data_IF_610368083190
#
_entry.id   IF_610368083190
#
_cell.length_a   1.000
_cell.length_b   1.000
_cell.length_c   1.000
_cell.angle_alpha   90.00
_cell.angle_beta   90.00
_cell.angle_gamma   90.00
#
_symmetry.space_group_name_H-M   'P 1'
#
loop_
_entity.id
_entity.type
_entity.pdbx_description
1 polymer ?
#
# COMPACT_ATOMS: atom_id res chain seq x y z
N UNK A 1 42.94 27.86 16.32
CA UNK A 1 43.12 28.42 14.96
C UNK A 1 43.77 27.00 14.02
N UNK A 2 43.02 26.08 13.74
CA UNK A 2 43.79 25.44 12.77
C UNK A 2 42.55 25.27 11.99
N UNK A 3 42.63 25.38 10.40
CA UNK A 3 41.05 25.40 9.62
C UNK A 3 40.44 23.93 9.42
N UNK A 4 39.63 23.92 9.29
CA UNK A 4 38.76 22.79 8.38
C UNK A 4 38.28 23.41 7.38
N UNK A 5 38.70 23.03 5.91
CA UNK A 5 38.57 23.08 4.82
C UNK A 5 38.14 21.62 4.85
N UNK A 6 36.67 21.84 4.41
CA UNK A 6 35.83 20.50 3.89
C UNK A 6 34.73 21.17 3.19
N UNK A 7 35.38 20.36 1.65
CA UNK A 7 34.67 21.26 0.39
C UNK A 7 32.96 21.16 0.38
N UNK A 8 32.61 22.14 -0.94
CA UNK A 8 30.82 21.66 -0.76
C UNK A 8 30.50 20.43 -1.50
N UNK A 9 30.89 19.61 -0.34
CA UNK A 9 30.15 18.33 -0.95
C UNK A 9 29.06 18.16 0.08
N UNK A 10 27.66 18.93 0.03
CA UNK A 10 26.48 19.02 0.37
C UNK A 10 26.19 18.24 -0.56
N UNK A 11 25.80 16.71 -0.74
CA UNK A 11 25.25 16.22 -1.93
C UNK A 11 23.58 16.80 -2.31
N UNK A 12 23.99 17.69 -2.98
CA UNK A 12 23.37 18.04 -4.20
C UNK A 12 21.98 16.92 -4.04
N UNK A 13 20.85 16.89 -3.75
CA UNK A 13 19.58 16.32 -4.41
C UNK A 13 18.61 15.82 -2.70
N UNK A 14 17.20 15.68 -2.87
CA UNK A 14 16.30 15.07 -2.60
C UNK A 14 16.09 14.10 -3.96
N UNK A 15 17.21 13.17 -3.94
CA UNK A 15 17.33 11.96 -4.96
C UNK A 15 16.83 10.94 -4.59
N UNK A 16 15.55 10.81 -3.72
CA UNK A 16 14.68 9.24 -3.60
C UNK A 16 12.87 9.62 -3.02
N UNK A 17 12.60 11.02 -4.02
CA UNK A 17 11.20 11.22 -3.50
C UNK A 17 10.18 10.04 -4.36
N UNK A 18 10.07 8.83 -4.68
CA UNK A 18 9.00 8.01 -5.41
C UNK A 18 9.45 6.64 -4.65
N UNK A 19 10.30 6.45 -4.39
CA UNK A 19 10.50 4.86 -3.79
C UNK A 19 10.45 5.20 -2.27
N UNK A 20 9.67 5.65 -1.52
CA UNK A 20 8.53 4.72 -0.94
C UNK A 20 8.42 2.98 -0.35
N UNK A 21 8.86 2.75 1.21
CA UNK A 21 8.35 1.20 0.65
C UNK A 21 7.15 1.33 -0.18
N UNK A 22 6.86 0.08 -0.63
CA UNK A 22 6.00 -0.32 -1.67
C UNK A 22 4.69 -0.75 -0.67
N UNK A 23 3.82 0.32 -0.57
CA UNK A 23 3.31 0.64 0.14
C UNK A 23 1.52 -0.17 -0.66
N UNK A 24 1.22 -1.17 0.03
CA UNK A 24 0.06 -1.38 -0.69
C UNK A 24 -0.99 -0.57 0.25
N UNK A 25 -1.89 -0.13 -0.57
CA UNK A 25 -3.27 0.75 0.00
C UNK A 25 -4.09 0.36 0.16
N UNK A 26 -5.30 -0.09 1.13
CA UNK A 26 -6.44 -0.68 0.80
C UNK A 26 -7.63 0.16 0.75
N UNK A 27 -8.21 1.01 0.32
CA UNK A 27 -9.24 2.22 0.62
C UNK A 27 -10.64 1.49 1.98
N UNK A 28 -11.21 3.10 2.33
CA UNK A 28 -12.75 2.06 2.79
C UNK A 28 -13.12 1.33 2.32
N UNK A 29 -13.98 0.63 2.62
CA UNK A 29 -15.61 0.24 2.08
C UNK A 29 -16.08 1.08 1.03
N UNK A 30 -16.15 0.54 -0.23
CA UNK A 30 -17.22 1.25 -0.73
C UNK A 30 -18.75 1.43 -0.46
N UNK A 31 -19.32 2.34 -0.66
CA UNK A 31 -21.09 2.39 -0.73
C UNK A 31 -22.19 0.66 -1.49
N UNK A 32 -21.28 0.69 -2.89
CA UNK A 32 -21.62 -0.17 -3.33
C UNK A 32 -20.64 -1.54 -3.46
N UNK A 33 -20.08 -1.52 -2.04
CA UNK A 33 -19.59 -2.91 -1.99
C UNK A 33 -17.95 -2.96 -2.46
N UNK A 34 -17.29 -3.82 -2.04
CA UNK A 34 -15.59 -3.69 -1.93
C UNK A 34 -14.35 -2.88 -1.69
N UNK A 35 -13.46 -2.87 -2.26
CA UNK A 35 -12.48 -1.89 -1.58
C UNK A 35 -11.12 -1.71 -2.99
N UNK A 36 -11.17 -0.68 -3.02
CA UNK A 36 -10.18 -0.44 -3.94
C UNK A 36 -8.66 -0.20 -3.48
N UNK A 37 -7.71 -1.05 -4.29
CA UNK A 37 -6.41 -1.41 -3.83
C UNK A 37 -5.57 -0.73 -4.87
N UNK A 38 -4.88 -0.67 -3.94
CA UNK A 38 -3.23 0.75 -4.49
C UNK A 38 -1.96 0.18 -4.78
N UNK A 39 -1.26 0.07 -5.50
CA UNK A 39 0.22 0.00 -4.93
C UNK A 39 1.26 1.26 -5.30
N UNK A 40 1.92 1.57 -4.47
CA UNK A 40 2.49 3.09 -4.72
C UNK A 40 2.12 4.48 -5.66
N UNK A 41 0.78 3.89 -5.14
CA UNK A 41 -0.09 5.55 -5.54
C UNK A 41 -0.95 4.92 -7.32
N UNK A 42 -1.02 3.63 -7.83
CA UNK A 42 -1.13 3.35 -8.65
C UNK A 42 -2.58 2.29 -8.59
N UNK A 43 -3.66 2.58 -9.36
CA UNK A 43 -4.70 1.77 -8.80
C UNK A 43 -4.79 0.19 -9.41
N UNK A 44 -5.01 -0.98 -8.73
CA UNK A 44 -4.93 -2.33 -9.16
C UNK A 44 -6.40 -2.64 -9.23
N UNK A 45 -7.18 -2.27 -8.83
CA UNK A 45 -8.62 -2.87 -8.79
C UNK A 45 -9.48 -2.40 -7.74
N UNK A 46 -10.62 -3.33 -7.83
CA UNK A 46 -11.69 -3.20 -6.72
C UNK A 46 -11.73 -4.82 -6.07
N UNK A 47 -11.21 -5.08 -4.73
CA UNK A 47 -11.44 -6.28 -4.40
C UNK A 47 -12.48 -6.32 -3.59
N UNK A 48 -13.05 -7.82 -3.38
CA UNK A 48 -14.18 -8.16 -2.61
C UNK A 48 -13.84 -9.20 -1.66
N UNK A 49 -12.84 -9.40 -1.41
CA UNK A 49 -12.28 -10.16 -0.60
C UNK A 49 -10.56 -10.15 -0.50
N UNK A 50 -9.81 -10.86 0.41
CA UNK A 50 -8.37 -10.68 0.39
C UNK A 50 -7.75 -11.56 -0.62
N UNK A 51 -8.59 -12.45 -1.43
CA UNK A 51 -8.09 -13.90 -2.52
C UNK A 51 -8.00 -12.51 -3.77
N UNK A 52 -8.68 -11.43 -3.89
CA UNK A 52 -9.17 -10.77 -4.98
C UNK A 52 -7.76 -9.67 -5.09
N UNK A 53 -7.39 -9.16 -3.39
CA UNK A 53 -5.71 -8.39 -3.19
C UNK A 53 -4.76 -9.55 -3.97
N UNK A 54 -4.64 -10.66 -3.54
CA UNK A 54 -3.72 -11.70 -3.75
C UNK A 54 -3.52 -11.88 -5.24
N UNK A 55 -4.53 -11.59 -5.60
CA UNK A 55 -4.60 -11.91 -7.08
C UNK A 55 -3.46 -10.59 -7.72
N UNK A 56 -4.33 -9.34 -7.44
CA UNK A 56 -4.13 -8.07 -8.09
C UNK A 56 -2.74 -8.06 -8.05
N UNK A 57 -2.12 -8.18 -6.70
CA UNK A 57 -0.64 -8.47 -5.87
C UNK A 57 0.29 -9.42 -6.76
N UNK A 58 -0.33 -10.49 -6.81
CA UNK A 58 0.52 -11.35 -8.18
C UNK A 58 0.54 -10.81 -9.80
N UNK A 59 -0.39 -10.13 -10.15
CA UNK A 59 -0.85 -9.55 -11.44
C UNK A 59 0.59 -8.28 -11.00
N UNK A 60 0.99 -7.47 -10.33
CA UNK A 60 2.04 -6.58 -10.20
C UNK A 60 3.07 -7.43 -9.95
N UNK A 61 3.52 -8.29 -9.56
CA UNK A 61 4.79 -8.61 -9.06
C UNK A 61 4.69 -9.44 -7.80
N UNK A 62 4.32 -8.78 -7.28
CA UNK A 62 4.05 -9.04 -5.44
C UNK A 62 3.31 -10.47 -5.41
N UNK A 63 4.16 -11.39 -4.74
CA UNK A 63 3.43 -12.59 -4.10
C UNK A 63 3.44 -12.48 -2.51
N UNK A 64 1.83 -13.17 -2.27
CA UNK A 64 1.24 -13.34 -1.02
C UNK A 64 0.14 -14.68 -0.71
N UNK A 65 -0.24 -15.24 0.00
CA UNK A 65 -1.35 -16.18 -0.13
C UNK A 65 -2.25 -15.06 0.51
N UNK A 66 -3.44 -15.49 0.09
CA UNK A 66 -4.85 -14.83 0.49
C UNK A 66 -4.84 -15.00 1.93
N UNK A 67 -4.70 -15.66 2.61
CA UNK A 67 -4.41 -16.09 4.05
C UNK A 67 -3.75 -14.99 5.03
N UNK A 68 -2.58 -14.50 4.50
CA UNK A 68 -1.59 -13.38 4.98
C UNK A 68 -1.80 -12.36 4.73
N UNK A 69 -3.11 -12.07 3.62
CA UNK A 69 -3.21 -10.92 2.97
C UNK A 69 -3.42 -9.91 4.29
N UNK A 70 -4.39 -10.40 5.36
CA UNK A 70 -5.02 -9.58 6.33
C UNK A 70 -3.90 -9.22 7.37
N UNK A 71 -2.96 -10.08 7.62
CA UNK A 71 -1.93 -10.28 8.87
C UNK A 71 -0.50 -8.94 7.94
N UNK A 72 -0.51 -8.92 6.97
CA UNK A 72 0.80 -8.64 6.35
C UNK A 72 0.63 -6.93 6.69
N UNK A 73 2.36 -6.69 7.19
CA UNK A 73 2.52 -5.60 7.84
C UNK A 73 2.82 -4.08 6.41
N UNK A 74 3.19 -4.85 5.10
CA UNK A 74 2.95 -3.53 4.28
C UNK A 74 1.67 -3.03 3.59
N UNK A 75 0.49 -3.57 4.21
CA UNK A 75 -0.86 -3.21 3.89
C UNK A 75 -1.28 -2.52 4.96
N UNK A 76 -1.41 -1.18 4.17
CA UNK A 76 -2.19 -0.33 4.78
C UNK A 76 -3.45 -0.06 4.54
N UNK A 77 -4.25 -0.23 5.63
CA UNK A 77 -5.90 -0.81 5.88
C UNK A 77 -6.68 0.57 5.96
N UNK A 78 -7.30 1.09 4.89
CA UNK A 78 -7.42 2.58 5.78
C UNK A 78 -9.21 1.78 6.02
N UNK A 79 -9.46 2.96 6.83
CA UNK A 79 -11.01 3.02 7.55
C UNK A 79 -11.32 1.60 8.56
N UNK A 80 -12.23 0.90 7.86
CA UNK A 80 -12.03 -0.09 8.36
C UNK A 80 -11.23 -1.38 8.16
N UNK A 81 -10.56 -2.24 9.10
CA UNK A 81 -9.72 -3.15 8.77
C UNK A 81 -9.85 -4.37 7.79
N UNK A 82 -9.53 -5.20 7.65
CA UNK A 82 -9.32 -6.34 6.62
C UNK A 82 -10.73 -7.39 6.96
N UNK A 83 -11.35 -7.50 8.35
CA UNK A 83 -13.02 -7.98 8.11
C UNK A 83 -14.21 -7.69 7.86
N UNK A 84 -13.87 -6.55 7.24
CA UNK A 84 -15.38 -5.45 6.48
C UNK A 84 -14.78 -5.39 5.06
N UNK A 85 -16.49 -5.40 4.41
CA UNK A 85 -15.67 -5.08 2.31
C UNK A 85 -16.89 -4.64 2.15
N UNK A 86 -18.05 -4.49 3.09
CA UNK A 86 -18.70 -3.49 2.13
C UNK A 86 -19.73 -2.63 3.41
N UNK A 87 -20.79 -1.91 3.09
CA UNK A 87 -21.94 -1.64 3.88
C UNK A 87 -22.28 -3.28 5.28
N UNK A 88 -22.32 -3.19 6.43
CA UNK A 88 -22.93 -4.14 6.74
C UNK A 88 -23.75 -4.50 6.20
N UNK A 89 -24.09 -5.84 5.78
CA UNK A 89 -25.26 -5.97 5.81
C UNK A 89 -26.57 -6.67 6.38
N UNK A 90 -26.95 -5.07 6.63
CA UNK A 90 -28.21 -4.90 7.68
C UNK A 90 -29.01 -5.56 7.19
N UNK A 91 -29.14 -6.88 8.03
CA UNK A 91 -30.87 -7.46 7.44
C UNK A 91 -32.13 -6.53 7.92
#
# INVERSE_FOLDING_TARGET
>A
MTGWDAGPDAPDGPEGLSSGPVLVTVLPPSPSGGRRVRVGGEFLGLAHNAADIAEFLRRAGLEIDPADVAEAPWIDWRGAGPERWGPETSG
#
